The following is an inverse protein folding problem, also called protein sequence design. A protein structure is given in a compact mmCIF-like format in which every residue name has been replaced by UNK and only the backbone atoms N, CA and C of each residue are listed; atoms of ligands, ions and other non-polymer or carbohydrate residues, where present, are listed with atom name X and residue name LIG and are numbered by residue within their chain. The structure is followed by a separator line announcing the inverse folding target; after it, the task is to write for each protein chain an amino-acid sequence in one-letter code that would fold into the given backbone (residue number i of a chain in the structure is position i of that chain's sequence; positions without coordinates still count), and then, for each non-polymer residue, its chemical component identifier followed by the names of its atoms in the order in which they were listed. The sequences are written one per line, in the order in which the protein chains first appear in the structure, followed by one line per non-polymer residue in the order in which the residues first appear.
data_IF_520651730316
#
_entry.id   IF_520651730316
#
_cell.length_a   1.000
_cell.length_b   1.000
_cell.length_c   1.000
_cell.angle_alpha   90.00
_cell.angle_beta   90.00
_cell.angle_gamma   90.00
#
_symmetry.space_group_name_H-M   'P 1'
#
loop_
_entity.id
_entity.type
_entity.pdbx_description
1 polymer ?
#
# COMPACT_ATOMS: atom_id res chain seq x y z
N UNK A 1 8.71 10.22 -13.04
CA UNK A 1 7.50 9.22 -13.85
C UNK A 1 7.10 8.38 -12.79
N UNK A 2 5.53 8.17 -12.59
CA UNK A 2 4.68 7.76 -11.42
C UNK A 2 4.50 5.83 -12.16
N UNK A 3 5.08 4.81 -11.66
CA UNK A 3 5.34 4.05 -12.47
C UNK A 3 3.51 3.45 -12.24
N UNK A 4 2.99 3.73 -13.59
CA UNK A 4 1.41 3.66 -13.58
C UNK A 4 1.14 2.01 -13.37
N UNK A 5 1.98 1.17 -13.54
CA UNK A 5 2.01 -0.46 -13.44
C UNK A 5 2.22 -0.15 -11.31
N UNK A 6 2.40 0.39 -10.50
CA UNK A 6 2.16 0.02 -9.10
C UNK A 6 0.54 0.87 -8.80
N UNK A 7 0.21 1.98 -9.02
CA UNK A 7 -0.84 2.19 -8.67
C UNK A 7 -1.80 1.66 -8.99
N UNK A 8 -2.05 1.10 -10.34
CA UNK A 8 -2.90 0.30 -11.13
C UNK A 8 -3.14 -1.33 -10.36
N UNK A 9 -1.84 -1.97 -10.18
CA UNK A 9 -1.56 -3.20 -8.81
C UNK A 9 -2.50 -2.63 -7.48
N UNK A 10 -2.10 -2.26 -7.30
CA UNK A 10 -2.73 -1.59 -5.80
C UNK A 10 -3.92 -1.09 -5.97
N UNK A 11 -4.35 -0.71 -6.57
CA UNK A 11 -6.16 -0.43 -7.04
C UNK A 11 -7.05 -1.96 -7.10
N UNK A 12 -6.10 -2.37 -7.99
CA UNK A 12 -6.52 -3.97 -7.97
C UNK A 12 -6.58 -5.05 -6.63
N UNK A 13 -5.68 -4.44 -6.01
CA UNK A 13 -5.34 -5.37 -4.43
C UNK A 13 -6.17 -4.89 -3.78
N UNK A 14 -7.26 -3.57 -3.89
CA UNK A 14 -7.84 -3.20 -3.37
C UNK A 14 -7.33 -1.91 -2.34
N UNK A 15 -6.36 -1.71 -2.53
CA UNK A 15 -5.54 -0.65 -1.61
C UNK A 15 -6.39 0.87 -2.52
N UNK A 16 -6.11 1.61 -1.58
CA UNK A 16 -6.33 3.16 -2.36
C UNK A 16 -5.26 4.27 -2.34
N UNK A 17 -5.40 5.16 -3.51
CA UNK A 17 -4.31 5.57 -3.22
C UNK A 17 -5.06 7.26 -3.78
N UNK A 18 -4.54 8.30 -3.42
CA UNK A 18 -4.68 9.84 -3.47
C UNK A 18 -3.57 10.40 -4.09
N UNK A 19 -3.91 11.16 -4.73
CA UNK A 19 -3.07 12.53 -5.52
C UNK A 19 -3.23 13.96 -4.28
N UNK A 20 -2.22 14.52 -4.15
CA UNK A 20 -2.70 15.49 -3.39
C UNK A 20 -2.34 16.93 -4.72
N UNK A 21 -2.69 18.29 -3.99
CA UNK A 21 -2.57 19.28 -4.67
C UNK A 21 -1.37 19.53 -4.82
N UNK A 22 -0.29 19.48 -4.42
CA UNK A 22 1.15 19.57 -4.87
C UNK A 22 2.02 17.77 -5.52
N UNK A 23 1.13 17.01 -5.84
CA UNK A 23 0.84 16.33 -7.03
C UNK A 23 1.82 14.91 -6.29
N UNK A 24 1.84 14.86 -5.12
CA UNK A 24 2.31 13.65 -4.18
C UNK A 24 1.17 12.74 -4.41
N UNK A 25 1.89 11.68 -4.01
CA UNK A 25 1.32 10.34 -4.70
C UNK A 25 1.15 9.53 -3.29
N UNK A 26 0.16 9.20 -2.26
CA UNK A 26 0.02 8.21 -1.86
C UNK A 26 -0.54 7.14 -1.46
N UNK A 27 -0.45 6.09 -0.90
CA UNK A 27 -1.39 4.99 -0.85
C UNK A 27 -1.54 4.39 0.24
N UNK A 28 -2.56 3.80 0.41
CA UNK A 28 -3.00 3.59 2.10
C UNK A 28 -3.51 1.94 1.94
N UNK A 29 -3.46 1.70 2.95
CA UNK A 29 -4.25 0.65 3.58
C UNK A 29 -5.73 0.51 3.48
N UNK A 30 -6.32 -0.67 3.05
CA UNK A 30 -7.50 -0.79 2.89
C UNK A 30 -8.45 -1.16 4.29
N UNK A 31 -7.45 -1.20 5.17
CA UNK A 31 -7.83 -1.54 6.64
C UNK A 31 -7.74 -0.47 7.71
N UNK A 32 -8.67 0.25 8.06
CA UNK A 32 -8.67 1.46 8.97
C UNK A 32 -8.13 1.27 9.98
N UNK A 33 -7.92 0.35 10.71
CA UNK A 33 -6.96 -0.38 11.88
C UNK A 33 -5.06 -0.52 11.03
N UNK A 34 -4.53 -0.21 10.08
CA UNK A 34 -3.69 -0.41 9.71
C UNK A 34 -2.69 1.07 8.99
N UNK A 35 -1.75 1.55 9.85
CA UNK A 35 -1.39 2.95 10.21
C UNK A 35 -0.20 2.70 9.33
N UNK A 36 -0.10 2.49 8.15
CA UNK A 36 1.12 2.56 7.36
C UNK A 36 0.60 3.19 5.95
N UNK A 37 1.36 3.93 5.41
CA UNK A 37 0.96 4.32 3.74
C UNK A 37 2.42 4.26 3.49
N UNK A 38 2.69 4.15 1.73
CA UNK A 38 3.62 5.02 0.86
C UNK A 38 3.07 6.09 0.70
N UNK A 39 4.39 6.83 0.60
CA UNK A 39 4.50 8.00 -0.36
C UNK A 39 5.64 7.88 -0.90
N UNK A 40 5.07 8.76 -2.22
CA UNK A 40 5.79 8.81 -3.29
C UNK A 40 6.70 10.40 -3.36
N UNK A 41 7.79 10.09 -3.27
CA UNK A 41 8.86 11.14 -2.75
C UNK A 41 9.94 10.92 -3.80
N UNK A 42 10.06 12.12 -5.56
CA UNK A 42 10.74 12.16 -6.06
C UNK A 42 10.42 11.02 -6.73
N UNK A 43 11.42 9.59 -6.64
CA UNK A 43 11.41 8.49 -7.40
C UNK A 43 11.25 7.14 -6.33
N UNK A 44 11.39 7.58 -5.09
CA UNK A 44 10.68 6.57 -4.32
C UNK A 44 9.94 6.56 -3.22
N UNK A 45 9.39 5.08 -2.49
CA UNK A 45 7.97 5.36 -2.09
C UNK A 45 8.61 5.19 -0.74
N UNK A 46 7.97 5.84 0.03
CA UNK A 46 8.51 5.97 1.89
C UNK A 46 7.15 5.35 2.35
N UNK A 47 7.97 4.61 3.00
CA UNK A 47 6.55 3.95 3.74
C UNK A 47 6.70 4.68 4.78
N UNK A 48 5.56 5.15 5.35
CA UNK A 48 5.08 5.79 6.53
C UNK A 48 4.60 5.36 7.86
N UNK A 49 4.84 4.70 9.01
CA UNK A 49 3.34 4.34 10.07
C UNK A 49 3.17 5.40 10.93
N UNK A 50 2.22 5.67 11.01
CA UNK A 50 1.52 6.96 12.01
C UNK A 50 2.19 8.57 11.75
N UNK A 51 2.87 8.46 10.33
CA UNK A 51 3.07 9.46 9.78
C UNK A 51 4.85 9.92 9.69
N UNK A 52 5.24 8.77 10.58
CA UNK A 52 6.93 8.71 10.81
C UNK A 52 7.47 7.78 9.51
N UNK A 53 8.44 8.43 8.75
CA UNK A 53 9.18 7.78 7.97
C UNK A 53 9.82 6.37 8.46
N UNK A 54 9.30 5.15 7.80
CA UNK A 54 10.53 4.22 8.47
C UNK A 54 11.43 3.62 7.72
N UNK A 55 10.77 3.46 5.89
CA UNK A 55 11.74 2.62 4.89
C UNK A 55 11.46 3.40 3.68
N UNK A 56 12.27 3.36 2.93
CA UNK A 56 12.50 4.29 1.80
C UNK A 56 12.92 3.02 0.28
N UNK A 57 11.83 2.73 -0.49
CA UNK A 57 11.75 2.05 -1.41
C UNK A 57 12.07 2.25 -2.86
N UNK A 58 12.58 1.09 -3.52
CA UNK A 58 12.47 1.72 -5.19
C UNK A 58 10.92 1.34 -5.35
N UNK A 59 10.44 1.76 -6.55
CA UNK A 59 9.45 0.82 -7.14
C UNK A 59 9.30 -1.00 -7.20
N UNK A 60 9.69 -1.28 -7.33
CA UNK A 60 9.81 -2.89 -7.05
C UNK A 60 9.58 -3.55 -5.92
N UNK A 61 10.17 -2.83 -4.95
CA UNK A 61 10.40 -3.30 -3.16
C UNK A 61 8.57 -2.88 -2.97
N UNK A 62 8.21 -1.55 -3.36
CA UNK A 62 7.26 -0.95 -3.08
C UNK A 62 5.82 -2.03 -3.41
N UNK A 63 6.06 -2.44 -4.68
CA UNK A 63 4.80 -3.51 -5.13
C UNK A 63 4.82 -4.95 -4.26
N UNK A 64 6.43 -5.78 -3.73
CA UNK A 64 6.29 -6.22 -3.18
C UNK A 64 6.01 -6.60 -1.72
N UNK A 65 5.79 -5.00 -1.22
CA UNK A 65 5.44 -4.89 -0.21
C UNK A 65 4.05 -4.72 -0.12
N UNK A 66 3.44 -4.45 -1.07
CA UNK A 66 1.86 -4.14 -1.09
C UNK A 66 1.18 -5.54 -1.44
N UNK A 67 2.22 -6.45 -2.18
CA UNK A 67 1.68 -7.90 -2.47
C UNK A 67 1.81 -8.30 -1.41
N UNK A 68 2.30 -7.93 -0.10
CA UNK A 68 2.62 -8.80 1.26
C UNK A 68 1.57 -8.55 1.74
N UNK A 69 1.09 -7.29 1.98
CA UNK A 69 -0.01 -6.86 2.52
C UNK A 69 -1.48 -7.81 2.02
N UNK A 70 -1.66 -7.34 0.93
CA UNK A 70 -2.67 -8.49 0.25
C UNK A 70 -2.70 -9.41 0.43
N UNK A 71 -1.91 -10.56 0.37
CA UNK A 71 -1.81 -11.55 0.73
C UNK A 71 -2.46 -12.01 1.91
N UNK A 72 -1.49 -11.20 3.22
CA UNK A 72 -2.03 -11.32 4.53
C UNK A 72 -3.46 -11.04 4.99
N UNK A 73 -4.04 -9.59 4.38
CA UNK A 73 -5.28 -9.81 4.30
C UNK A 73 -6.91 -10.37 4.07
N UNK A 74 -6.19 -11.27 2.64
CA UNK A 74 -6.87 -12.66 2.26
C UNK A 74 -6.92 -13.40 3.01
N UNK A 75 -5.77 -14.11 3.72
CA UNK A 75 -5.17 -14.83 4.48
C UNK A 75 -6.63 -14.88 6.03
N UNK A 76 -6.88 -13.73 6.28
CA UNK A 76 -7.28 -12.89 7.43
C UNK A 76 -9.19 -13.74 7.09
N UNK A 77 -9.57 -13.17 5.75
CA UNK A 77 -10.41 -13.12 5.72
C UNK A 77 -10.64 -14.72 5.53
N UNK A 78 -10.41 -15.63 5.03
CA UNK A 78 -10.65 -17.09 4.69
C UNK A 78 -10.77 -18.06 5.94
N UNK A 79 -10.65 -17.65 6.74
CA UNK A 79 -10.62 -17.97 8.48
C UNK A 79 -12.12 -17.86 8.80
N UNK A 80 -13.13 -17.35 8.66
CA UNK A 80 -14.32 -17.63 9.09
C UNK A 80 -15.39 -18.13 8.03
N UNK A 81 -15.18 -19.37 7.77
CA UNK A 81 -16.02 -20.40 7.32
C UNK A 81 -15.48 -22.21 8.03
N UNK A 82 -15.76 -21.75 8.99
CA UNK A 82 -15.83 -23.31 9.47
C UNK A 82 -16.77 -23.34 11.21
N UNK A 83 -17.89 -23.28 10.95
CA UNK A 83 -19.05 -23.78 12.19
C UNK A 83 -19.70 -24.98 11.89
N UNK A 84 -19.33 -26.01 12.46
CA UNK A 84 -19.93 -27.48 11.99
C UNK A 84 -21.83 -26.96 12.46
#
# INVERSE_FOLDING_TARGET
MIPENLLNQAARWGFRYEVDKCGMTSIYSNNPDDRWKLELVSDRWILKINEIPQINFVSTEALQFLERQWLQNKTNNSGETDTE
#
